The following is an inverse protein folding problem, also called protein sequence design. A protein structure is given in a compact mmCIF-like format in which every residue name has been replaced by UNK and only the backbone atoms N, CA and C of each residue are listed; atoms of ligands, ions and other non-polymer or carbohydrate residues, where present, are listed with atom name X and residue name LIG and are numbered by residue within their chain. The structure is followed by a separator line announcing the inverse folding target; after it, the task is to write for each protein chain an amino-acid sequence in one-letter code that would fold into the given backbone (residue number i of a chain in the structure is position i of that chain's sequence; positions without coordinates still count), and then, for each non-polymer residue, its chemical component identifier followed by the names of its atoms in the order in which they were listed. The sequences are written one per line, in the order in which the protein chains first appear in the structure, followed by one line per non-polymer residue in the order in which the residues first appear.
data_IF_841360061913
#
_entry.id   IF_841360061913
#
_cell.length_a   1.000
_cell.length_b   1.000
_cell.length_c   1.000
_cell.angle_alpha   90.00
_cell.angle_beta   90.00
_cell.angle_gamma   90.00
#
_symmetry.space_group_name_H-M   'P 1'
#
loop_
_entity.id
_entity.type
_entity.pdbx_description
1 polymer ?
#
# COMPACT_ATOMS: atom_id res chain seq x y z
N UNK A 1 6.91 2.31 14.14
CA UNK A 1 6.43 1.62 13.00
C UNK A 1 7.27 2.21 11.76
N UNK A 2 6.89 3.45 12.06
CA UNK A 2 7.89 4.63 10.75
C UNK A 2 8.93 3.91 9.93
N UNK A 3 10.02 3.62 11.00
CA UNK A 3 11.70 2.74 10.64
C UNK A 3 11.03 1.59 9.64
N UNK A 4 10.60 0.92 9.97
CA UNK A 4 10.01 -0.59 8.88
C UNK A 4 9.16 -0.18 7.94
N UNK A 5 8.40 0.78 7.89
CA UNK A 5 7.57 1.07 7.12
C UNK A 5 8.41 1.88 5.86
N UNK A 6 9.23 3.19 5.57
CA UNK A 6 9.93 3.45 5.34
C UNK A 6 10.79 3.02 4.19
N UNK A 7 11.60 1.86 4.57
CA UNK A 7 12.58 0.72 3.80
C UNK A 7 11.73 0.12 2.75
N UNK A 8 10.37 -0.27 3.39
CA UNK A 8 9.79 -1.00 2.72
C UNK A 8 8.47 -0.34 1.49
N UNK A 9 7.93 0.80 2.06
CA UNK A 9 7.06 2.27 0.84
C UNK A 9 8.39 2.13 -0.22
N UNK A 10 9.58 2.30 -0.02
CA UNK A 10 10.77 2.93 -0.48
C UNK A 10 10.48 1.47 -1.64
N UNK A 11 10.69 0.22 -1.21
CA UNK A 11 11.68 -0.74 -2.23
C UNK A 11 9.95 -1.10 -2.81
N UNK A 12 8.79 -1.01 -2.22
CA UNK A 12 7.37 -1.57 -3.13
C UNK A 12 7.15 -0.52 -4.22
N UNK A 13 7.34 0.91 -4.11
CA UNK A 13 7.55 1.88 -4.82
C UNK A 13 8.42 1.50 -6.21
N UNK A 14 10.12 1.89 -5.65
CA UNK A 14 10.83 1.09 -6.79
C UNK A 14 10.63 -0.12 -7.53
N UNK A 15 10.06 -1.46 -7.00
CA UNK A 15 10.03 -2.42 -7.34
C UNK A 15 8.91 -2.00 -8.77
N UNK A 16 7.36 -1.67 -8.45
CA UNK A 16 6.12 -0.76 -9.14
C UNK A 16 7.13 -0.19 -10.56
N UNK A 17 7.78 1.04 -9.90
CA UNK A 17 9.03 1.59 -11.34
C UNK A 17 9.55 1.25 -12.03
N UNK A 18 9.93 -0.15 -11.54
CA UNK A 18 11.20 -1.21 -12.06
C UNK A 18 9.96 -1.98 -13.33
N UNK A 19 8.84 -2.53 -13.04
CA UNK A 19 8.29 -3.37 -13.29
C UNK A 19 7.30 -2.36 -14.71
N UNK A 20 6.77 -1.23 -14.65
CA UNK A 20 6.54 -0.43 -15.28
C UNK A 20 7.90 0.26 -16.79
N UNK A 21 9.09 0.58 -16.03
CA UNK A 21 10.15 0.64 -17.08
C UNK A 21 10.24 -0.83 -17.72
N UNK A 22 10.23 -1.90 -17.64
CA UNK A 22 10.25 -3.05 -18.23
C UNK A 22 9.17 -3.20 -19.27
N UNK A 23 7.66 -3.05 -18.79
CA UNK A 23 6.29 -2.41 -19.63
C UNK A 23 6.80 -1.77 -21.08
N UNK A 24 7.51 -0.75 -20.67
CA UNK A 24 7.63 0.11 -21.65
C UNK A 24 8.93 -0.39 -22.48
N UNK A 25 9.91 -1.09 -22.03
CA UNK A 25 10.82 -1.66 -22.72
C UNK A 25 10.74 -3.13 -24.27
N UNK A 26 9.27 -3.07 -23.65
CA UNK A 26 8.89 -4.22 -24.78
C UNK A 26 8.63 -3.91 -25.64
N UNK A 27 9.23 -4.20 -27.00
CA UNK A 27 8.40 -4.03 -28.37
C UNK A 27 7.75 -4.39 -28.95
N UNK A 28 7.24 -4.73 -29.77
CA UNK A 28 5.53 -5.36 -30.45
C UNK A 28 5.28 -6.94 -29.84
N UNK A 29 4.75 -7.44 -28.95
CA UNK A 29 4.43 -8.09 -28.16
C UNK A 29 3.93 -9.37 -28.74
N UNK A 30 3.17 -8.87 -29.83
CA UNK A 30 3.05 -9.97 -30.97
C UNK A 30 3.96 -10.93 -31.68
N UNK A 31 5.10 -10.00 -31.83
CA UNK A 31 6.05 -10.73 -32.24
C UNK A 31 6.36 -11.60 -31.60
N UNK A 32 6.66 -13.08 -32.22
CA UNK A 32 7.37 -14.58 -31.72
C UNK A 32 9.14 -14.61 -31.33
N UNK A 33 9.42 -13.73 -31.23
CA UNK A 33 10.63 -13.13 -31.16
C UNK A 33 11.78 -13.41 -29.82
N UNK A 34 12.50 -14.60 -29.56
CA UNK A 34 12.74 -14.73 -28.18
C UNK A 34 13.56 -13.18 -27.17
N UNK A 35 13.90 -12.73 -27.78
CA UNK A 35 14.46 -11.36 -26.78
C UNK A 35 12.85 -10.83 -26.50
N UNK A 36 12.17 -10.27 -27.57
CA UNK A 36 10.63 -9.73 -27.31
C UNK A 36 9.64 -10.47 -26.22
N UNK A 37 10.11 -12.19 -26.35
CA UNK A 37 8.62 -12.68 -25.33
C UNK A 37 9.58 -13.34 -24.16
N UNK A 38 10.87 -12.58 -23.72
CA UNK A 38 11.52 -13.00 -22.47
C UNK A 38 11.44 -11.08 -21.74
N UNK A 39 11.47 -10.35 -22.48
CA UNK A 39 11.53 -9.07 -22.32
C UNK A 39 9.76 -9.02 -21.48
N UNK A 40 8.47 -9.45 -21.79
CA UNK A 40 7.43 -9.64 -21.64
C UNK A 40 7.39 -10.48 -20.48
N UNK A 41 8.22 -11.51 -20.42
CA UNK A 41 8.06 -12.36 -19.42
C UNK A 41 8.54 -11.74 -18.06
N UNK A 42 9.79 -11.31 -18.08
CA UNK A 42 10.41 -10.22 -17.25
C UNK A 42 8.99 -8.79 -16.20
N UNK A 43 8.64 -8.15 -17.38
CA UNK A 43 7.82 -7.42 -16.92
C UNK A 43 6.41 -7.96 -16.29
N UNK A 44 6.02 -8.72 -16.52
CA UNK A 44 5.38 -10.31 -15.92
C UNK A 44 5.43 -10.41 -14.54
N UNK A 45 6.71 -11.24 -14.12
CA UNK A 45 7.10 -11.87 -13.12
C UNK A 45 7.56 -10.29 -11.99
N UNK A 46 8.23 -9.84 -13.32
CA UNK A 46 8.66 -8.32 -11.68
C UNK A 46 7.25 -7.63 -11.60
N UNK A 47 6.17 -7.43 -12.29
CA UNK A 47 4.97 -6.47 -11.89
C UNK A 47 4.03 -7.49 -11.17
N UNK A 48 4.46 -8.73 -11.40
CA UNK A 48 3.41 -9.65 -9.85
C UNK A 48 4.21 -9.67 -8.60
N UNK A 49 5.88 -9.76 -8.66
CA UNK A 49 5.57 -9.25 -7.10
C UNK A 49 6.36 -7.88 -6.76
N UNK A 50 6.11 -6.86 -7.89
CA UNK A 50 5.95 -5.84 -7.12
C UNK A 50 4.58 -5.65 -6.56
N UNK A 51 3.59 -6.05 -7.48
CA UNK A 51 1.80 -5.58 -7.02
C UNK A 51 1.79 -6.42 -5.70
N UNK A 52 2.10 -7.50 -5.64
CA UNK A 52 2.10 -9.03 -3.85
C UNK A 52 2.99 -7.88 -2.74
N UNK A 53 3.94 -7.10 -3.23
CA UNK A 53 5.16 -6.86 -2.34
C UNK A 53 4.75 -5.14 -1.83
N UNK A 54 4.05 -4.32 -3.06
CA UNK A 54 3.45 -3.21 -2.58
C UNK A 54 1.97 -3.60 -1.73
N UNK A 55 1.22 -4.10 -1.93
CA UNK A 55 -0.26 -4.91 -1.07
C UNK A 55 0.16 -5.30 -0.48
N UNK A 56 1.03 -6.19 0.34
CA UNK A 56 1.74 -6.35 1.48
C UNK A 56 2.49 -5.33 2.82
N UNK A 57 3.04 -4.15 1.78
CA UNK A 57 3.45 -3.35 2.36
C UNK A 57 1.75 -2.15 3.16
N UNK A 58 0.63 -1.96 2.40
CA UNK A 58 -0.20 -1.17 2.68
C UNK A 58 -0.90 -1.79 3.92
N UNK A 59 -1.13 -3.66 3.76
CA UNK A 59 -1.33 -4.47 4.73
C UNK A 59 -0.64 -4.42 5.88
N UNK A 60 0.36 -4.54 5.76
CA UNK A 60 0.90 -4.47 7.71
C UNK A 60 0.88 -2.54 7.80
N UNK A 61 0.52 -1.77 7.34
CA UNK A 61 -0.08 -0.50 7.51
C UNK A 61 -1.76 -0.58 8.50
N UNK A 62 -2.10 -1.39 7.64
CA UNK A 62 -3.87 -1.87 7.98
C UNK A 62 -3.78 -2.62 9.63
N UNK A 63 -2.91 -3.53 9.63
CA UNK A 63 -3.06 -4.47 10.34
C UNK A 63 -2.26 -3.25 11.69
N UNK A 64 -1.15 -2.91 11.42
CA UNK A 64 -0.89 -1.58 12.70
C UNK A 64 -1.69 -0.53 13.27
N UNK A 65 -2.84 -0.78 12.60
CA UNK A 65 -3.50 0.39 12.52
C UNK A 65 -5.08 -0.28 13.52
N UNK A 66 -5.47 -1.41 12.70
CA UNK A 66 -6.00 -2.34 13.60
C UNK A 66 -5.98 -2.53 15.05
N UNK A 67 -4.17 -3.01 15.13
CA UNK A 67 -3.97 -3.59 16.48
C UNK A 67 -3.34 -2.68 17.69
N UNK A 68 -3.18 -1.12 17.02
CA UNK A 68 -2.83 0.09 18.49
C UNK A 68 -3.91 0.60 18.63
N UNK A 69 -5.23 0.41 17.49
CA UNK A 69 -6.25 1.24 17.73
C UNK A 69 -7.01 0.26 19.00
N UNK A 70 -7.08 -0.90 18.74
CA UNK A 70 -7.80 -1.96 20.02
C UNK A 70 -7.15 -1.56 21.22
N UNK A 71 -5.74 -2.08 21.16
CA UNK A 71 -4.40 -1.18 22.18
C UNK A 71 -4.99 -0.01 22.91
N UNK A 72 -5.10 1.04 22.11
CA UNK A 72 -5.56 1.75 22.75
C UNK A 72 -7.20 1.86 23.60
N UNK A 73 -8.26 1.46 22.61
CA UNK A 73 -9.68 1.28 23.19
C UNK A 73 -9.13 0.51 24.69
N UNK A 74 -8.99 -0.56 24.31
CA UNK A 74 -8.59 -1.57 25.81
C UNK A 74 -7.71 -0.35 26.92
N UNK A 75 -6.58 0.10 26.41
CA UNK A 75 -5.64 0.68 27.93
C UNK A 75 -6.50 1.73 28.19
N UNK A 76 -6.99 2.64 27.58
CA UNK A 76 -7.79 4.28 28.06
C UNK A 76 -8.92 3.43 28.85
N UNK A 77 -9.61 2.62 28.33
CA UNK A 77 -10.55 1.68 29.42
C UNK A 77 -9.96 1.31 30.78
N UNK A 78 -8.98 0.52 30.61
CA UNK A 78 -8.37 0.31 31.72
C UNK A 78 -7.87 1.01 32.87
N UNK A 79 -7.29 1.99 32.24
CA UNK A 79 -6.67 3.38 33.28
C UNK A 79 -7.64 4.60 33.44
N UNK A 80 -8.58 4.39 32.69
CA UNK A 80 -9.60 5.60 33.21
C UNK A 80 -9.35 7.08 31.94
N UNK A 81 -8.05 7.01 30.93
CA UNK A 81 -7.33 8.00 30.43
C UNK A 81 -8.61 9.16 29.70
N UNK A 82 -9.69 8.63 29.80
CA UNK A 82 -10.83 9.63 28.94
C UNK A 82 -10.52 9.39 27.52
N UNK A 83 -11.83 9.88 26.33
CA UNK A 83 -11.95 9.24 25.29
C UNK A 83 -10.90 10.14 24.78
N UNK A 84 -10.37 11.28 24.86
CA UNK A 84 -9.67 11.85 23.38
C UNK A 84 -8.42 11.37 22.86
N UNK A 85 -7.82 10.54 23.56
CA UNK A 85 -6.77 9.85 22.36
C UNK A 85 -7.14 8.69 21.75
N UNK A 86 -8.18 8.21 22.03
CA UNK A 86 -8.62 6.99 21.36
C UNK A 86 -9.66 7.50 20.44
N UNK A 87 -10.35 8.70 20.61
CA UNK A 87 -10.82 8.98 19.22
C UNK A 87 -10.49 10.03 18.19
N UNK A 88 -9.05 10.58 18.48
CA UNK A 88 -7.74 10.97 17.63
C UNK A 88 -7.23 9.61 16.92
N UNK A 89 -6.60 8.75 17.52
CA UNK A 89 -6.35 7.83 16.53
C UNK A 89 -7.14 6.71 15.97
N UNK A 90 -8.31 6.97 16.07
CA UNK A 90 -10.05 6.36 15.21
C UNK A 90 -9.91 7.46 14.14
N UNK A 91 -10.05 8.64 14.20
CA UNK A 91 -10.13 9.82 13.50
C UNK A 91 -8.89 9.47 12.65
N UNK A 92 -7.58 8.93 12.68
CA UNK A 92 -6.34 8.83 11.93
C UNK A 92 -6.87 7.57 10.76
N UNK A 93 -7.05 6.65 11.73
CA UNK A 93 -7.46 5.16 10.95
C UNK A 93 -8.07 5.61 10.04
N UNK A 94 -9.79 5.76 9.94
CA UNK A 94 -10.90 6.58 8.70
C UNK A 94 -10.56 7.23 8.08
N UNK A 95 -9.50 8.06 8.29
CA UNK A 95 -8.87 8.93 7.14
C UNK A 95 -8.05 8.35 6.42
N UNK A 96 -7.12 7.69 6.39
CA UNK A 96 -6.10 6.74 5.78
C UNK A 96 -6.50 5.96 5.56
N UNK A 97 -7.50 4.70 5.49
CA UNK A 97 -8.06 3.43 5.09
C UNK A 97 -8.42 3.84 3.57
N UNK A 98 -8.96 4.70 3.80
CA UNK A 98 -9.93 4.92 1.87
C UNK A 98 -9.07 5.31 1.04
N UNK A 99 -7.88 5.69 0.94
CA UNK A 99 -6.71 6.34 0.17
C UNK A 99 -6.12 4.51 0.40
N UNK A 100 -5.73 4.05 1.19
CA UNK A 100 -4.81 2.18 1.31
C UNK A 100 -6.18 1.71 0.66
N UNK A 101 -7.09 1.64 0.49
CA UNK A 101 -8.15 0.48 0.15
C UNK A 101 -8.29 0.55 -1.43
N UNK A 102 -8.36 1.91 -1.66
CA UNK A 102 -8.34 2.79 -2.76
C UNK A 102 -7.43 2.54 -3.85
N UNK A 103 -5.41 2.80 -3.43
CA UNK A 103 -4.33 1.97 -4.40
C UNK A 103 -4.42 0.74 -3.78
N UNK A 104 -5.13 -0.32 -3.34
CA UNK A 104 -4.89 -2.04 -3.26
C UNK A 104 -6.34 -1.82 -4.37
N UNK A 105 -6.83 -1.72 -4.49
CA UNK A 105 -8.32 -1.54 -5.73
C UNK A 105 -7.06 -1.73 -6.74
N UNK A 106 -6.54 -0.46 -7.08
CA UNK A 106 -5.58 0.51 -8.43
C UNK A 106 -4.75 -0.83 -8.77
N UNK A 107 -4.00 -1.60 -8.11
CA UNK A 107 -3.16 -2.08 -8.17
C UNK A 107 -3.81 -3.41 -8.48
N UNK A 108 -4.51 -4.25 -8.22
CA UNK A 108 -5.56 -5.02 -8.80
C UNK A 108 -5.74 -5.02 -10.16
N UNK A 109 -6.74 -3.68 -9.80
CA UNK A 109 -6.90 -3.20 -11.37
C UNK A 109 -5.75 -3.34 -12.79
N UNK A 110 -4.88 -2.78 -11.97
CA UNK A 110 -3.63 -2.96 -12.96
C UNK A 110 -3.04 -4.42 -13.67
N UNK A 111 -2.80 -5.09 -12.63
CA UNK A 111 -2.53 -6.70 -12.97
C UNK A 111 -3.41 -7.30 -13.64
N UNK A 112 -4.95 -7.10 -13.36
CA UNK A 112 -5.93 -7.47 -14.65
C UNK A 112 -5.74 -6.98 -15.54
N UNK A 113 -5.94 -5.70 -16.06
CA UNK A 113 -5.38 -4.96 -17.22
C UNK A 113 -4.32 -5.55 -17.77
N UNK A 114 -3.13 -5.50 -17.18
CA UNK A 114 -1.97 -6.26 -17.56
C UNK A 114 -1.98 -7.69 -18.60
N UNK A 115 -2.81 -8.69 -17.26
CA UNK A 115 -3.32 -9.85 -18.00
C UNK A 115 -4.51 -10.22 -19.06
N UNK A 116 -5.16 -8.91 -19.17
CA UNK A 116 -5.85 -8.90 -20.79
C UNK A 116 -5.06 -8.35 -21.70
N UNK A 117 -3.93 -7.32 -21.65
CA UNK A 117 -3.26 -6.90 -22.30
C UNK A 117 -2.51 -7.73 -23.39
N UNK A 118 -2.29 -8.93 -22.07
CA UNK A 118 -1.36 -9.86 -22.86
C UNK A 118 -2.01 -10.72 -24.02
N UNK A 119 -0.82 -10.63 -25.49
CA UNK A 119 -1.03 -11.32 -26.43
C UNK A 119 -1.45 -12.92 -26.70
N UNK A 120 -1.04 -13.12 -25.62
CA UNK A 120 -1.34 -14.96 -25.30
C UNK A 120 -2.88 -14.84 -24.69
N UNK A 121 -3.19 -14.23 -23.87
CA UNK A 121 -4.62 -13.92 -23.56
C UNK A 121 -5.57 -14.76 -24.67
N UNK A 122 -6.43 -15.86 -24.08
CA UNK A 122 -7.23 -16.16 -24.66
C UNK A 122 -8.84 -15.09 -24.89
N UNK A 123 -8.34 -14.24 -24.16
CA UNK A 123 -9.91 -13.08 -24.66
C UNK A 123 -8.67 -11.99 -25.11
N UNK A 124 -8.61 -11.97 -26.04
CA UNK A 124 -8.34 -10.71 -26.75
C UNK A 124 -9.23 -9.41 -26.57
N UNK A 125 -8.67 -8.65 -25.66
CA UNK A 125 -9.42 -7.06 -25.51
C UNK A 125 -9.61 -6.19 -26.65
N UNK A 126 -10.79 -6.03 -26.96
CA UNK A 126 -10.51 -5.09 -28.51
C UNK A 126 -10.16 -3.67 -28.22
N UNK A 127 -9.88 -3.31 -26.76
CA UNK A 127 -9.39 -1.99 -25.98
C UNK A 127 -10.97 -1.96 -25.80
N UNK A 128 -11.00 0.15 -25.41
CA UNK A 128 -12.33 0.48 -25.04
C UNK A 128 -12.14 2.02 -24.80
N UNK A 129 -12.81 2.78 -25.60
CA UNK A 129 -13.28 4.01 -25.75
C UNK A 129 -12.28 4.32 -26.84
N UNK A 130 -11.66 3.60 -28.11
CA UNK A 130 -10.95 3.77 -29.11
C UNK A 130 -9.40 3.72 -28.32
N UNK A 131 -9.27 3.40 -27.42
CA UNK A 131 -7.87 3.34 -26.82
C UNK A 131 -7.12 1.74 -26.90
N UNK A 132 -6.25 1.16 -27.21
CA UNK A 132 -5.73 -0.43 -26.78
C UNK A 132 -5.57 -0.56 -25.95
N UNK A 133 -5.64 -1.96 -25.54
CA UNK A 133 -5.58 -2.92 -24.40
C UNK A 133 -3.90 -2.69 -23.35
N UNK A 134 -3.26 -2.47 -24.35
CA UNK A 134 -2.22 -1.61 -23.83
C UNK A 134 -1.59 -0.34 -23.43
N UNK A 135 -2.33 0.76 -23.96
CA UNK A 135 -2.44 1.84 -23.89
C UNK A 135 -3.54 1.97 -22.28
N UNK A 136 -4.70 1.54 -22.13
CA UNK A 136 -5.40 1.42 -20.82
C UNK A 136 -4.37 0.71 -20.06
N UNK A 137 -3.67 -0.07 -19.94
CA UNK A 137 -3.06 -1.05 -18.87
C UNK A 137 -2.08 0.09 -18.70
N UNK A 138 -1.13 0.77 -19.11
CA UNK A 138 -0.39 1.98 -18.98
C UNK A 138 -0.71 3.11 -18.12
N UNK A 139 -1.71 3.35 -19.17
CA UNK A 139 -2.45 4.77 -18.24
C UNK A 139 -2.68 4.40 -17.02
N UNK A 140 -3.37 3.17 -16.84
CA UNK A 140 -3.92 3.05 -15.25
C UNK A 140 -2.81 2.41 -14.16
N UNK A 141 -1.42 1.62 -15.04
CA UNK A 141 -0.11 1.78 -14.70
C UNK A 141 0.65 2.94 -13.74
N UNK A 142 0.48 4.05 -14.69
CA UNK A 142 1.12 5.44 -13.98
C UNK A 142 0.20 6.18 -13.36
N UNK A 143 -1.59 5.73 -13.18
CA UNK A 143 -1.98 5.77 -12.48
C UNK A 143 -1.76 5.43 -10.60
N UNK A 144 -1.28 4.12 -10.96
CA UNK A 144 -1.42 3.31 -9.58
C UNK A 144 -0.06 3.64 -8.81
N UNK A 145 1.12 4.13 -9.97
CA UNK A 145 2.69 3.90 -9.04
C UNK A 145 2.27 5.35 -8.18
N UNK A 146 1.65 6.23 -9.05
CA UNK A 146 1.03 7.78 -8.39
C UNK A 146 0.38 7.73 -7.18
N UNK A 147 -0.97 6.62 -7.33
CA UNK A 147 -1.52 6.43 -5.96
C UNK A 147 -1.01 5.93 -5.05
N UNK A 148 0.00 4.98 -5.47
CA UNK A 148 0.63 4.47 -4.17
C UNK A 148 1.31 4.72 -3.99
N UNK A 149 2.46 6.07 -4.47
CA UNK A 149 3.12 7.06 -3.94
C UNK A 149 2.39 8.07 -3.05
N UNK A 150 1.29 7.96 -3.36
CA UNK A 150 0.21 9.34 -2.87
C UNK A 150 -0.19 8.70 -1.20
N UNK A 151 -0.54 7.70 -1.74
CA UNK A 151 -0.78 6.74 -0.15
C UNK A 151 0.17 6.03 0.81
N UNK A 152 1.00 5.80 0.55
CA UNK A 152 2.27 5.73 1.10
C UNK A 152 2.59 6.93 2.16
N UNK A 153 2.59 7.92 1.06
CA UNK A 153 2.67 9.08 1.55
C UNK A 153 1.58 9.72 2.93
N UNK A 154 0.50 9.66 2.70
CA UNK A 154 -0.31 9.80 3.55
C UNK A 154 -0.21 8.45 4.82
N UNK A 155 -0.06 7.22 4.48
CA UNK A 155 0.38 6.38 5.57
C UNK A 155 1.33 6.53 6.40
N UNK A 156 2.51 7.34 5.73
CA UNK A 156 3.43 7.67 6.77
C UNK A 156 3.44 8.46 7.65
N UNK A 157 2.70 10.03 7.23
CA UNK A 157 2.23 10.80 8.33
C UNK A 157 1.09 10.13 9.43
N UNK A 158 0.30 9.28 8.85
CA UNK A 158 -0.78 8.75 9.47
C UNK A 158 0.05 7.82 10.67
N UNK A 159 1.05 6.95 10.71
CA UNK A 159 1.82 6.22 11.20
C UNK A 159 2.71 7.14 12.12
N UNK A 160 3.33 8.06 11.50
CA UNK A 160 4.32 9.29 12.63
C UNK A 160 2.87 9.86 13.58
N UNK A 161 1.80 10.60 13.57
CA UNK A 161 0.66 10.67 14.32
C UNK A 161 0.21 9.67 15.35
N UNK A 162 -0.10 8.47 14.78
CA UNK A 162 -0.45 7.56 15.82
C UNK A 162 0.38 7.23 16.57
N UNK A 163 1.91 7.64 16.29
CA UNK A 163 2.91 7.13 17.09
C UNK A 163 2.91 8.00 18.46
N UNK A 164 3.17 9.01 17.95
CA UNK A 164 2.83 10.19 19.01
C UNK A 164 1.44 9.98 20.13
N UNK A 165 0.45 9.56 19.37
CA UNK A 165 -0.69 9.21 20.33
C UNK A 165 -0.36 7.48 21.23
N UNK A 166 0.43 7.08 20.86
CA UNK A 166 0.78 5.57 21.60
C UNK A 166 2.04 6.33 22.59
N UNK A 167 2.66 7.06 22.32
CA UNK A 167 3.76 7.65 23.36
C UNK A 167 2.83 8.37 24.58
N UNK A 168 1.79 9.41 23.95
CA UNK A 168 0.81 9.65 25.00
C UNK A 168 0.42 8.82 25.85
N UNK A 169 -0.30 7.50 25.40
CA UNK A 169 -0.95 6.72 26.11
C UNK A 169 -0.25 5.70 27.03
N UNK A 170 0.98 5.66 26.31
CA UNK A 170 1.90 5.03 27.18
C UNK A 170 2.60 5.80 29.01
N UNK A 171 2.91 7.51 27.90
CA UNK A 171 3.60 8.57 29.23
C UNK A 171 2.34 8.38 30.38
N UNK A 172 1.05 8.45 30.00
CA UNK A 172 0.15 8.87 30.53
C UNK A 172 -0.05 7.68 31.53
N UNK A 173 0.00 6.02 31.14
CA UNK A 173 -0.10 4.99 31.69
C UNK A 173 1.07 4.54 32.98
N UNK A 174 2.12 5.00 32.64
CA UNK A 174 3.24 5.24 33.56
C UNK A 174 2.98 6.15 34.91
N UNK A 175 2.42 7.51 34.81
CA UNK A 175 2.67 8.36 35.21
C UNK A 175 1.34 7.92 36.34
N UNK A 176 -0.10 7.02 36.00
CA UNK A 176 -0.90 6.57 36.86
C UNK A 176 -0.12 5.46 37.82
N UNK A 177 0.64 4.99 37.25
CA UNK A 177 1.19 3.82 37.83
C UNK A 177 2.63 3.78 38.99
N UNK A 178 3.15 5.19 38.65
CA UNK A 178 3.85 5.60 39.27
C UNK A 178 3.09 6.21 40.59
N UNK A 179 2.03 6.76 40.13
CA UNK A 179 0.97 7.39 41.27
C UNK A 179 0.61 6.33 42.71
N UNK A 180 0.47 5.58 41.81
CA UNK A 180 -0.15 4.29 42.80
C UNK A 180 0.82 2.97 43.46
N UNK A 181 2.41 3.06 43.09
CA UNK A 181 3.36 2.39 43.55
C UNK A 181 3.64 0.97 42.75
N UNK A 182 3.42 1.57 41.54
CA UNK A 182 2.95 -0.13 40.98
C UNK A 182 4.51 -0.19 40.42
N UNK A 183 4.87 -1.05 39.39
CA UNK A 183 6.30 -1.13 38.42
C UNK A 183 6.00 -0.61 37.23
N UNK A 184 7.32 -0.07 36.89
CA UNK A 184 7.19 0.42 35.58
C UNK A 184 7.33 -0.23 34.45
#
# INVERSE_FOLDING_TARGET
MVRIFLPLSFLSTISLVVAMVLGLSIDDPKVLDKAVQAGVQYHFLSALTALVFATLVHAIVLTYFMGTGRWIEETSTAYKLGPDLHEQSKAIKYRTIPAMVGCFLLLIITGALGAAADPAASMQSRGWLGFSAATIHLSVAIVTVLANLAANYLEFRALERNGEIVDQVLAEVKRIRLEKGLAV
#
